data_IF_926180177584
#
_entry.id   IF_926180177584
#
_cell.length_a   1.000
_cell.length_b   1.000
_cell.length_c   1.000
_cell.angle_alpha   90.00
_cell.angle_beta   90.00
_cell.angle_gamma   90.00
#
_symmetry.space_group_name_H-M   'P 1'
#
loop_
_entity.id
_entity.type
_entity.pdbx_description
1 polymer ?
#
# COMPACT_ATOMS: atom_id res chain seq x y z
N UNK A 1 1.69 17.75 23.34
CA UNK A 1 1.38 16.22 22.97
C UNK A 1 0.32 16.38 22.29
N UNK A 2 0.44 16.37 20.66
CA UNK A 2 -1.02 15.89 20.57
C UNK A 2 -1.21 14.76 20.71
N UNK A 3 -2.57 14.36 21.25
CA UNK A 3 -2.79 12.79 21.68
C UNK A 3 -3.06 12.38 20.85
N UNK A 4 -2.45 10.99 20.59
CA UNK A 4 -2.29 10.24 20.25
C UNK A 4 -3.95 9.33 19.49
N UNK A 5 -3.70 10.00 17.71
CA UNK A 5 -4.99 10.36 17.40
C UNK A 5 -5.95 8.65 17.40
N UNK A 6 -6.86 7.82 17.74
CA UNK A 6 -6.87 6.78 17.63
C UNK A 6 -6.47 5.84 16.27
N UNK A 7 -5.59 4.48 16.13
CA UNK A 7 -5.16 4.55 15.16
C UNK A 7 -5.46 2.66 15.07
N UNK A 8 -5.80 2.28 14.07
CA UNK A 8 -5.97 0.72 13.54
C UNK A 8 -4.94 -0.46 13.33
N UNK A 9 -4.71 -1.02 13.86
CA UNK A 9 -3.88 -2.67 13.24
C UNK A 9 -4.07 -3.20 12.42
N UNK A 10 -3.76 -3.31 11.19
CA UNK A 10 -3.99 -4.26 10.38
C UNK A 10 -2.98 -5.09 9.59
N UNK A 11 -3.65 -6.42 9.76
CA UNK A 11 -2.68 -7.67 9.46
C UNK A 11 -2.81 -7.71 7.70
N UNK A 12 -2.13 -7.13 6.96
CA UNK A 12 -1.80 -7.54 5.79
C UNK A 12 -1.28 -8.73 5.14
N UNK A 13 -1.29 -9.46 4.10
CA UNK A 13 -0.70 -10.93 3.70
C UNK A 13 1.19 -9.85 2.50
N UNK A 14 2.28 -10.62 2.88
CA UNK A 14 2.96 -9.64 2.28
C UNK A 14 3.29 -9.34 0.82
N UNK A 15 2.08 -10.65 0.24
CA UNK A 15 2.07 -10.17 -1.40
C UNK A 15 0.97 -8.59 -1.70
N UNK A 16 0.52 -8.86 -0.98
CA UNK A 16 -0.65 -7.57 -0.94
C UNK A 16 0.00 -6.59 -0.39
N UNK A 17 1.08 -6.33 0.78
CA UNK A 17 1.95 -5.42 0.95
C UNK A 17 2.80 -4.58 -0.18
N UNK A 18 3.37 -5.87 -0.86
CA UNK A 18 4.26 -5.27 -2.23
C UNK A 18 3.31 -4.79 -3.57
N UNK A 19 2.52 -5.45 -3.52
CA UNK A 19 1.98 -5.00 -4.54
C UNK A 19 1.06 -3.24 -4.57
N UNK A 20 0.38 -3.09 -3.53
CA UNK A 20 -0.11 -1.93 -3.17
C UNK A 20 1.09 -0.96 -3.15
N UNK A 21 2.31 -1.28 -1.76
CA UNK A 21 3.50 -0.46 -2.10
C UNK A 21 3.92 0.42 -3.67
N UNK A 22 4.39 -0.84 -4.66
CA UNK A 22 4.84 -0.75 -5.56
C UNK A 22 3.45 0.09 -6.72
N UNK A 23 2.33 -0.11 -6.51
CA UNK A 23 1.09 0.30 -6.64
C UNK A 23 1.16 1.82 -6.44
N UNK A 24 0.98 2.42 -5.04
CA UNK A 24 1.39 3.69 -4.75
C UNK A 24 2.77 4.68 -4.74
N UNK A 25 3.88 3.71 -5.35
CA UNK A 25 5.12 4.63 -6.03
C UNK A 25 4.78 4.85 -7.03
N UNK A 26 3.99 4.47 -8.10
CA UNK A 26 4.06 4.60 -9.33
C UNK A 26 2.67 5.40 -9.67
N UNK A 27 1.46 4.74 -8.95
CA UNK A 27 0.73 5.75 -9.48
C UNK A 27 0.70 7.62 -9.34
N UNK A 28 0.39 7.98 -10.69
CA UNK A 28 -0.36 9.54 -10.46
C UNK A 28 -1.66 9.47 -9.12
N UNK A 29 -1.03 9.99 -7.94
CA UNK A 29 -1.98 9.97 -6.95
C UNK A 29 -3.26 11.15 -7.87
N UNK A 30 -2.99 12.37 -8.48
CA UNK A 30 -3.57 13.06 -9.24
C UNK A 30 -4.98 12.79 -9.96
N UNK A 31 -4.63 11.64 -10.33
CA UNK A 31 -5.26 10.69 -11.27
C UNK A 31 -6.30 9.93 -10.85
N UNK A 32 -6.11 9.52 -9.46
CA UNK A 32 -6.91 8.33 -8.67
C UNK A 32 -8.58 9.33 -9.16
N UNK A 33 -9.79 8.38 -9.01
CA UNK A 33 -10.88 9.11 -9.01
C UNK A 33 -10.91 8.96 -7.45
N UNK A 34 -11.32 10.37 -6.77
CA UNK A 34 -11.69 10.44 -5.37
C UNK A 34 -13.17 11.26 -5.54
N UNK A 35 -13.68 11.60 -4.16
CA UNK A 35 -14.75 12.18 -4.11
C UNK A 35 -14.70 13.19 -3.18
N UNK A 36 -13.78 12.87 -2.23
CA UNK A 36 -13.51 13.97 -0.61
C UNK A 36 -11.54 13.89 -0.54
N UNK A 37 -10.72 14.90 -0.47
CA UNK A 37 -9.66 14.93 -0.74
C UNK A 37 -8.67 14.23 0.45
N UNK A 38 -9.99 13.79 1.89
CA UNK A 38 -9.14 12.89 2.35
C UNK A 38 -8.85 11.92 2.00
N UNK A 39 -9.20 11.12 1.10
CA UNK A 39 -8.82 9.94 0.01
C UNK A 39 -7.58 9.79 -0.10
N UNK A 40 -7.18 10.71 -1.14
CA UNK A 40 -5.75 11.19 -1.00
C UNK A 40 -4.90 10.83 0.06
N UNK A 41 -5.41 11.97 0.83
CA UNK A 41 -4.08 11.61 1.86
C UNK A 41 -4.20 10.41 3.12
N UNK A 42 -5.22 9.75 2.63
CA UNK A 42 -5.19 8.39 3.35
C UNK A 42 -4.09 7.43 2.80
N UNK A 43 -4.18 7.46 1.40
CA UNK A 43 -3.20 6.79 0.32
C UNK A 43 -2.14 7.20 0.79
N UNK A 44 -1.52 8.50 0.72
CA UNK A 44 -0.45 9.25 1.29
C UNK A 44 0.15 8.37 2.67
N UNK A 45 -1.06 8.52 3.48
CA UNK A 45 -0.60 7.89 4.94
C UNK A 45 0.02 6.70 4.79
N UNK A 46 -1.02 5.92 4.07
CA UNK A 46 -0.75 4.46 3.98
C UNK A 46 0.49 4.32 3.32
N UNK A 47 1.17 5.22 2.14
CA UNK A 47 2.41 4.69 1.99
C UNK A 47 3.07 4.57 2.79
N UNK A 48 3.43 6.15 3.45
CA UNK A 48 4.47 6.60 4.93
C UNK A 48 4.32 5.47 5.50
N UNK A 49 3.48 4.59 6.12
CA UNK A 49 3.23 3.32 6.62
C UNK A 49 3.92 2.16 6.53
N UNK A 50 3.61 2.08 4.79
CA UNK A 50 4.93 1.12 4.55
C UNK A 50 6.20 1.73 4.74
N UNK A 51 6.40 2.26 3.91
CA UNK A 51 7.67 2.85 4.45
C UNK A 51 8.79 2.67 5.93
N UNK A 52 7.89 3.24 6.89
CA UNK A 52 7.86 3.31 8.12
C UNK A 52 8.43 1.95 8.88
N UNK A 53 6.97 0.86 8.84
CA UNK A 53 6.76 -0.53 9.79
C UNK A 53 7.28 -1.06 8.70
N UNK A 54 7.13 -1.36 7.21
CA UNK A 54 7.51 -2.71 6.90
C UNK A 54 8.88 -2.71 6.10
N UNK A 55 9.20 -4.02 5.37
CA UNK A 55 10.32 -4.27 4.35
C UNK A 55 10.27 -4.20 3.19
N UNK A 56 8.61 -3.78 2.61
CA UNK A 56 8.58 -3.97 1.32
C UNK A 56 9.39 -3.03 0.47
N UNK A 57 9.58 -2.25 1.06
CA UNK A 57 10.57 -0.76 -0.04
C UNK A 57 12.00 -1.47 -0.76
N UNK A 58 12.10 -2.87 -0.30
CA UNK A 58 13.34 -3.22 -0.40
C UNK A 58 12.81 -4.30 -1.57
N UNK A 59 12.17 -5.01 -1.78
CA UNK A 59 11.10 -5.60 -3.33
C UNK A 59 11.53 -5.31 -4.27
N UNK A 60 12.26 -6.48 -4.87
CA UNK A 60 12.85 -6.19 -6.15
C UNK A 60 11.59 -6.00 -7.13
N UNK A 61 12.52 -5.85 -8.39
CA UNK A 61 11.26 -6.35 -9.67
C UNK A 61 10.77 -7.39 -9.81
N UNK A 62 11.67 -8.73 -9.25
CA UNK A 62 11.00 -10.20 -9.46
C UNK A 62 10.22 -10.60 -8.28
N UNK A 63 10.04 -9.56 -7.21
CA UNK A 63 9.60 -10.04 -5.83
C UNK A 63 8.02 -9.72 -6.68
N UNK A 64 8.41 -8.06 -6.84
CA UNK A 64 7.17 -7.32 -7.18
C UNK A 64 6.21 -8.30 -8.36
N UNK A 65 6.84 -9.17 -9.42
CA UNK A 65 5.94 -10.13 -10.29
C UNK A 65 5.47 -11.35 -9.77
N UNK A 66 6.33 -11.60 -8.78
CA UNK A 66 5.79 -12.94 -7.83
C UNK A 66 4.48 -12.41 -7.17
N UNK A 67 4.55 -11.07 -6.33
CA UNK A 67 3.48 -11.02 -5.77
C UNK A 67 2.56 -10.90 -6.39
N UNK A 68 2.10 -10.32 -7.28
CA UNK A 68 0.93 -9.82 -8.16
C UNK A 68 0.70 -11.29 -8.72
N UNK A 69 1.55 -11.95 -9.00
CA UNK A 69 0.73 -13.66 -9.58
C UNK A 69 0.21 -14.42 -8.18
N UNK A 70 0.99 -14.30 -7.33
CA UNK A 70 0.12 -14.65 -5.74
C UNK A 70 -1.23 -14.57 -5.36
N UNK A 71 -1.20 -12.91 -5.53
CA UNK A 71 -2.56 -12.12 -5.33
C UNK A 71 -3.41 -12.09 -6.05
N UNK A 72 -2.90 -12.85 -7.71
CA UNK A 72 -3.81 -13.36 -8.70
C UNK A 72 -4.74 -14.30 -8.69
N UNK A 73 -3.77 -15.28 -8.55
CA UNK A 73 -4.13 -16.33 -7.87
C UNK A 73 -5.03 -16.67 -6.94
N UNK A 74 -4.99 -15.95 -5.88
CA UNK A 74 -5.59 -16.12 -4.49
C UNK A 74 -7.22 -15.22 -5.03
N UNK A 75 -7.00 -14.70 -5.82
CA UNK A 75 -8.71 -13.71 -6.27
C UNK A 75 -8.93 -14.18 -7.33
N UNK A 76 -8.68 -15.44 -7.80
CA UNK A 76 -8.95 -16.62 -9.09
C UNK A 76 -9.18 -15.47 -10.50
N UNK A 77 -8.29 -14.82 -10.39
CA UNK A 77 -7.90 -14.39 -11.59
C UNK A 77 -7.01 -14.75 -12.77
#
# INVERSE_FOLDING_TARGET
MDPELPTVRLNLWRADAVVLFDWLMTVDLNAVPISHPAEKQALVDLLSRFEQDTDVISASRGEIDVARQEVARDMGW
#
